data_IF_770128695869
#
_entry.id   IF_770128695869
#
_cell.length_a   1.000
_cell.length_b   1.000
_cell.length_c   1.000
_cell.angle_alpha   90.00
_cell.angle_beta   90.00
_cell.angle_gamma   90.00
#
_symmetry.space_group_name_H-M   'P 1'
#
loop_
_entity.id
_entity.type
_entity.pdbx_description
1 polymer ?
#
# COMPACT_ATOMS: atom_id res chain seq x y z
N UNK A 1 14.55 -13.46 4.86
CA UNK A 1 15.65 -12.36 4.48
C UNK A 1 15.62 -11.37 5.30
N UNK A 2 16.24 -10.49 5.79
CA UNK A 2 16.08 -9.25 6.44
C UNK A 2 15.67 -7.82 5.76
N UNK A 3 14.53 -7.27 6.55
CA UNK A 3 13.75 -6.53 5.75
C UNK A 3 14.85 -4.67 5.40
N UNK A 4 15.78 -4.59 4.40
CA UNK A 4 16.57 -3.48 4.23
C UNK A 4 15.55 -2.30 3.57
N UNK A 5 14.82 -1.59 4.21
CA UNK A 5 14.38 -0.42 4.23
C UNK A 5 14.54 0.27 5.63
N UNK A 6 14.92 1.38 5.29
CA UNK A 6 15.53 2.36 6.75
C UNK A 6 15.68 3.19 7.13
N UNK A 7 13.92 3.63 7.10
CA UNK A 7 12.96 4.62 7.66
C UNK A 7 13.41 6.00 6.67
N UNK A 8 13.01 5.60 5.79
CA UNK A 8 12.97 7.19 4.81
C UNK A 8 12.25 7.95 4.95
N UNK A 9 11.13 7.40 5.10
CA UNK A 9 9.72 8.45 5.47
C UNK A 9 9.93 9.15 6.67
N UNK A 10 9.86 10.87 6.65
CA UNK A 10 10.31 11.58 7.47
C UNK A 10 8.67 11.42 8.51
N UNK A 11 9.21 11.60 9.92
CA UNK A 11 8.79 10.82 11.11
C UNK A 11 7.43 11.32 11.36
N UNK A 12 7.08 12.82 10.95
CA UNK A 12 5.41 13.32 11.05
C UNK A 12 5.55 13.51 9.62
N UNK A 13 4.99 12.22 9.46
CA UNK A 13 4.74 12.24 7.66
C UNK A 13 3.05 12.41 7.41
N UNK A 14 2.43 12.96 8.57
CA UNK A 14 0.75 13.12 8.09
C UNK A 14 0.87 14.88 8.23
N UNK A 15 2.33 15.25 8.51
CA UNK A 15 2.07 16.72 8.59
C UNK A 15 2.92 17.31 7.64
N UNK A 16 3.28 16.93 6.63
CA UNK A 16 4.36 17.09 5.23
C UNK A 16 3.17 17.26 4.13
N UNK A 17 3.10 18.50 3.13
CA UNK A 17 2.28 18.41 2.24
C UNK A 17 2.33 17.23 0.82
N UNK A 18 3.77 17.15 1.18
CA UNK A 18 4.40 16.44 -0.09
C UNK A 18 5.81 15.10 0.45
N UNK A 19 6.00 14.42 0.13
CA UNK A 19 6.60 12.72 -0.29
C UNK A 19 8.03 13.79 -0.26
N UNK A 20 8.87 13.20 0.24
CA UNK A 20 10.23 13.32 -0.31
C UNK A 20 10.40 11.90 -1.38
N UNK A 21 11.28 12.34 -2.22
CA UNK A 21 11.70 12.08 -3.74
C UNK A 21 12.64 11.50 -3.96
N UNK A 22 13.55 10.89 -4.86
CA UNK A 22 12.21 9.51 -5.30
C UNK A 22 12.30 8.80 -4.00
N UNK A 23 11.29 7.63 -3.61
CA UNK A 23 11.26 6.86 -2.46
C UNK A 23 11.13 5.73 -2.77
N UNK A 24 11.01 4.21 -2.30
CA UNK A 24 11.00 2.99 -2.64
C UNK A 24 10.45 2.73 -1.14
N UNK A 25 9.42 2.24 -1.57
CA UNK A 25 7.80 1.65 -0.64
C UNK A 25 7.73 -0.04 -0.69
N UNK A 26 7.06 -0.51 0.67
CA UNK A 26 6.95 -2.30 0.36
C UNK A 26 5.48 -1.79 -0.08
N UNK A 27 4.40 -2.25 -0.67
CA UNK A 27 3.20 -2.03 -0.70
C UNK A 27 2.57 -3.74 0.09
N UNK A 28 2.62 -3.54 1.33
CA UNK A 28 1.59 -4.47 1.75
C UNK A 28 0.43 -5.22 1.52
N UNK A 29 -0.44 -4.44 1.66
CA UNK A 29 -1.68 -4.23 1.19
C UNK A 29 -2.51 -3.56 0.00
N UNK A 30 -3.26 -4.16 -0.97
CA UNK A 30 -4.32 -3.44 -1.58
C UNK A 30 -5.44 -3.72 -1.15
N UNK A 31 -6.40 -2.99 -1.65
CA UNK A 31 -8.29 -2.92 -1.46
C UNK A 31 -8.34 -2.07 -2.86
N UNK A 32 -9.23 -2.91 -3.07
CA UNK A 32 -10.14 -2.00 -4.39
C UNK A 32 -11.56 -1.47 -4.06
N UNK A 33 -11.74 -0.18 -3.73
CA UNK A 33 -12.21 0.83 -2.82
C UNK A 33 -13.88 0.93 -3.82
N UNK A 34 -13.92 -0.10 -4.84
CA UNK A 34 -15.14 -0.21 -5.76
C UNK A 34 -16.50 -0.44 -4.70
N UNK A 35 -17.23 0.07 -4.32
CA UNK A 35 -18.27 -0.12 -3.87
C UNK A 35 -19.39 -0.76 -4.45
N UNK A 36 -19.27 -0.07 -5.89
CA UNK A 36 -20.16 -0.75 -6.81
C UNK A 36 -20.00 -0.11 -8.05
N UNK A 37 -19.69 0.40 -8.62
CA UNK A 37 -19.26 0.96 -10.47
C UNK A 37 -18.02 -0.18 -10.98
N UNK A 38 -18.02 -0.46 -11.93
CA UNK A 38 -16.79 -1.37 -12.79
C UNK A 38 -16.37 -0.27 -13.34
N UNK A 39 -16.12 0.87 -14.05
CA UNK A 39 -15.40 2.15 -14.33
C UNK A 39 -14.55 3.12 -12.90
N UNK A 40 -15.07 2.74 -12.25
CA UNK A 40 -14.19 2.97 -10.69
C UNK A 40 -13.30 2.36 -10.69
N UNK A 41 -11.88 2.33 -10.60
CA UNK A 41 -11.32 1.66 -9.96
C UNK A 41 -10.14 2.36 -9.17
N UNK A 42 -10.57 2.34 -7.80
CA UNK A 42 -9.65 2.88 -7.28
C UNK A 42 -9.26 2.48 -6.10
N UNK A 43 -7.57 2.02 -6.19
CA UNK A 43 -7.08 1.11 -5.01
C UNK A 43 -6.65 1.72 -3.97
N UNK A 44 -6.79 1.56 -2.96
CA UNK A 44 -6.19 2.07 -1.46
C UNK A 44 -4.92 1.24 -0.85
N UNK A 45 -3.80 1.54 -1.29
CA UNK A 45 -2.55 1.22 -1.25
C UNK A 45 -2.20 1.57 0.69
N UNK A 46 -1.58 0.56 0.99
CA UNK A 46 -0.86 0.54 2.66
C UNK A 46 0.31 0.23 2.19
N UNK A 47 1.62 1.10 3.14
CA UNK A 47 2.91 0.92 2.21
C UNK A 47 3.51 1.66 3.24
N UNK A 48 4.90 0.55 3.37
CA UNK A 48 5.91 1.22 4.28
C UNK A 48 7.21 1.58 3.41
N UNK A 49 8.07 2.17 4.83
CA UNK A 49 9.60 2.38 4.60
C UNK A 49 10.01 1.40 5.48
N UNK A 50 9.31 -0.08 5.62
CA UNK A 50 9.88 -0.84 6.93
C UNK A 50 9.80 -0.85 8.58
N UNK A 51 9.51 0.64 8.96
CA UNK A 51 9.57 1.72 10.18
C UNK A 51 8.06 2.01 10.40
N UNK A 52 7.50 2.96 9.43
CA UNK A 52 5.92 3.58 9.67
C UNK A 52 5.10 3.10 8.37
N UNK A 53 4.45 3.28 8.08
CA UNK A 53 3.20 2.95 7.06
C UNK A 53 2.24 4.19 6.46
N UNK A 54 2.04 4.84 5.36
CA UNK A 54 1.66 5.22 5.29
C UNK A 54 0.19 4.89 4.14
N UNK A 55 -0.67 5.55 3.88
CA UNK A 55 -1.85 5.59 2.89
C UNK A 55 -1.57 6.17 1.76
N UNK A 56 -1.53 5.37 0.42
CA UNK A 56 -1.94 6.12 -0.95
C UNK A 56 -3.30 5.76 -1.37
N UNK A 57 -4.34 6.88 -1.80
CA UNK A 57 -5.05 6.24 -2.75
C UNK A 57 -4.92 6.86 -4.18
N UNK A 58 -4.99 5.91 -5.36
CA UNK A 58 -5.12 5.86 -6.56
C UNK A 58 -6.05 6.59 -7.07
N UNK A 59 -5.84 7.80 -7.43
CA UNK A 59 -6.78 9.25 -8.46
C UNK A 59 -6.75 9.00 -9.63
N UNK A 60 -6.19 7.97 -10.08
CA UNK A 60 -5.93 7.98 -11.61
C UNK A 60 -5.75 6.42 -11.77
N UNK A 61 -6.78 5.55 -12.81
CA UNK A 61 -5.85 4.45 -13.19
C UNK A 61 -4.75 4.40 -13.25
N UNK A 62 -4.06 3.19 -12.56
CA UNK A 62 -2.72 2.51 -13.62
C UNK A 62 -2.79 0.85 -13.53
N UNK A 63 -2.47 0.93 -14.79
CA UNK A 63 -2.63 -0.52 -15.20
C UNK A 63 -1.15 -1.36 -14.72
N UNK A 64 -0.51 -0.81 -14.02
CA UNK A 64 -0.03 -1.97 -13.72
C UNK A 64 0.19 -2.20 -11.88
N UNK A 65 -0.80 -1.13 -11.63
CA UNK A 65 -1.42 -1.84 -10.14
C UNK A 65 -2.55 -2.56 -10.45
N UNK A 66 -2.94 -3.65 -9.88
CA UNK A 66 -4.15 -4.56 -9.26
C UNK A 66 -3.87 -5.04 -8.09
N UNK A 67 -4.92 -5.91 -7.85
CA UNK A 67 -4.92 -6.18 -6.67
C UNK A 67 -4.82 -7.92 -6.73
N UNK A 68 -4.26 -8.26 -7.56
CA UNK A 68 -3.89 -9.71 -8.02
C UNK A 68 -2.01 -9.29 -8.09
N UNK A 69 -1.72 -8.64 -8.09
CA UNK A 69 0.09 -8.91 -7.59
C UNK A 69 0.05 -8.80 -6.20
N UNK A 70 1.52 -9.77 -6.38
CA UNK A 70 2.09 -10.63 -4.84
C UNK A 70 2.04 -9.47 -3.80
N UNK A 71 1.83 -10.05 -2.66
CA UNK A 71 2.59 -8.98 -1.29
C UNK A 71 3.52 -8.92 -1.08
N UNK A 72 3.65 -7.51 -0.44
CA UNK A 72 5.47 -7.06 -0.62
C UNK A 72 5.89 -6.67 -1.26
N UNK A 73 5.84 -6.65 -2.84
CA UNK A 73 6.29 -5.41 -4.30
C UNK A 73 6.35 -4.56 -3.60
N UNK A 74 7.24 -3.86 -4.44
CA UNK A 74 8.04 -2.92 -4.24
C UNK A 74 7.58 -1.84 -5.08
N UNK A 75 7.50 -0.63 -4.71
CA UNK A 75 7.44 0.80 -5.64
C UNK A 75 7.80 1.81 -5.77
N UNK A 76 8.46 2.32 -6.51
CA UNK A 76 9.05 3.61 -6.61
C UNK A 76 8.24 5.21 -6.89
N UNK A 77 8.38 5.94 -5.95
CA UNK A 77 7.30 7.20 -6.04
C UNK A 77 8.39 8.23 -6.10
N UNK A 78 7.58 9.50 -6.92
CA UNK A 78 8.50 10.73 -7.67
C UNK A 78 7.37 11.80 -7.36
N UNK A 79 7.65 12.56 -6.18
CA UNK A 79 7.01 14.31 -5.78
C UNK A 79 5.52 13.82 -5.71
N UNK A 80 5.33 12.94 -4.93
CA UNK A 80 3.57 13.14 -4.75
C UNK A 80 3.62 13.71 -4.00
N UNK A 81 2.15 14.45 -3.77
CA UNK A 81 1.08 15.20 -2.65
C UNK A 81 0.89 14.05 -1.73
N UNK A 82 0.66 14.88 -0.61
CA UNK A 82 -0.43 14.73 0.95
C UNK A 82 -1.59 15.08 0.97
N UNK A 83 -3.02 14.66 0.80
CA UNK A 83 -3.97 15.34 1.32
C UNK A 83 -4.65 14.48 1.98
N UNK A 84 -5.41 14.90 3.30
CA UNK A 84 -6.09 14.98 4.17
C UNK A 84 -4.98 13.42 4.92
N UNK A 85 -3.89 13.46 4.81
CA UNK A 85 -2.84 12.17 5.32
C UNK A 85 -2.55 10.98 4.33
N UNK A 86 -3.44 11.04 3.40
CA UNK A 86 -3.54 10.29 1.96
C UNK A 86 -2.58 10.31 0.69
N UNK A 87 -1.50 9.61 0.46
CA UNK A 87 -0.67 10.36 -0.87
C UNK A 87 -1.26 10.16 -1.51
N UNK A 88 -1.66 11.10 -2.40
CA UNK A 88 -2.34 10.90 -4.03
C UNK A 88 -1.41 10.18 -5.37
N UNK A 89 -2.13 9.24 -5.99
CA UNK A 89 -1.03 8.17 -6.77
C UNK A 89 -1.82 8.57 -7.80
N UNK A 90 -0.60 9.08 -9.07
CA UNK A 90 -0.94 9.02 -10.50
C UNK A 90 0.13 8.07 -11.49
N UNK A 91 -0.30 7.65 -12.38
CA UNK A 91 0.40 6.49 -13.03
C UNK A 91 2.06 7.19 -13.04
N UNK A 92 1.49 8.39 -13.60
CA UNK A 92 3.16 9.76 -14.10
C UNK A 92 4.30 9.27 -12.77
N UNK A 93 3.71 9.11 -11.93
CA UNK A 93 4.56 9.16 -10.49
C UNK A 93 4.84 8.34 -9.45
N UNK A 94 4.07 6.91 -9.95
CA UNK A 94 4.21 5.76 -9.39
C UNK A 94 5.02 4.56 -10.57
N UNK A 95 5.84 4.02 -10.24
CA UNK A 95 6.57 2.92 -10.78
C UNK A 95 6.63 1.42 -9.91
N UNK A 96 5.69 0.43 -10.58
CA UNK A 96 5.74 -0.95 -9.70
C UNK A 96 7.34 -1.60 -10.43
N UNK A 97 8.29 -1.29 -8.79
CA UNK A 97 9.58 -2.78 -9.37
C UNK A 97 9.87 -3.96 -9.12
N UNK A 98 8.18 -4.79 -8.58
CA UNK A 98 8.23 -6.51 -8.48
C UNK A 98 8.63 -6.30 -7.12
N UNK A 99 8.61 -7.82 -7.23
CA UNK A 99 9.58 -8.34 -5.90
C UNK A 99 7.95 -9.36 -5.45
N UNK A 100 8.12 -9.75 -4.45
CA UNK A 100 7.16 -10.58 -3.91
C UNK A 100 8.08 -10.61 -2.13
N UNK A 101 7.16 -10.84 -1.05
CA UNK A 101 7.51 -11.17 0.28
C UNK A 101 6.92 -12.42 0.90
N UNK A 102 7.26 -13.19 0.67
CA UNK A 102 6.29 -15.13 0.82
C UNK A 102 6.36 -15.15 2.31
N UNK A 103 6.57 -14.19 3.03
CA UNK A 103 6.08 -14.49 4.82
C UNK A 103 4.75 -13.93 4.99
N UNK A 104 4.90 -12.64 4.14
CA UNK A 104 3.53 -11.45 4.43
C UNK A 104 2.10 -12.17 3.93
N UNK A 105 2.00 -13.06 2.65
CA UNK A 105 0.76 -13.35 2.28
C UNK A 105 0.22 -14.23 3.26
N UNK A 106 0.85 -15.48 3.75
CA UNK A 106 0.89 -16.36 5.05
C UNK A 106 0.56 -15.58 6.19
N UNK A 107 1.08 -14.53 6.52
CA UNK A 107 0.74 -14.38 7.57
C UNK A 107 -0.30 -13.32 8.22
N UNK A 108 -0.54 -12.95 6.61
CA UNK A 108 -1.79 -11.85 6.47
C UNK A 108 -3.35 -13.36 6.68
N UNK A 109 -3.01 -14.12 5.57
CA UNK A 109 -4.39 -15.08 5.42
C UNK A 109 -4.25 -15.88 6.91
N UNK A 110 -3.35 -15.94 7.73
CA UNK A 110 -3.33 -15.95 9.13
C UNK A 110 -4.11 -15.55 9.96
N UNK A 111 -3.87 -13.87 10.08
CA UNK A 111 -4.32 -12.93 10.41
C UNK A 111 -5.74 -12.74 10.18
N UNK A 112 -6.32 -12.69 8.96
CA UNK A 112 -7.43 -12.66 8.09
C UNK A 112 -8.46 -14.22 9.13
N UNK A 113 -8.27 -15.00 8.88
CA UNK A 113 -8.39 -16.64 9.25
C UNK A 113 -8.79 -16.30 10.83
N UNK A 114 -8.08 -15.89 12.02
CA UNK A 114 -8.60 -15.56 13.38
C UNK A 114 -9.12 -14.69 13.55
N UNK A 115 -9.09 -13.64 12.85
CA UNK A 115 -10.23 -12.41 13.09
C UNK A 115 -11.52 -13.22 12.24
N UNK A 116 -11.67 -13.99 11.32
CA UNK A 116 -13.25 -14.65 11.28
C UNK A 116 -13.45 -15.21 12.22
N UNK A 117 -12.64 -16.32 12.59
CA UNK A 117 -13.25 -17.29 13.61
C UNK A 117 -13.54 -16.51 15.20
N UNK A 118 -12.97 -15.16 14.97
CA UNK A 118 -13.65 -14.95 16.32
C UNK A 118 -14.58 -14.28 16.53
N UNK A 119 -15.07 -13.89 15.04
CA UNK A 119 -16.74 -12.98 15.00
C UNK A 119 -17.69 -14.21 14.16
N UNK A 120 -17.17 -15.51 14.52
CA UNK A 120 -18.11 -16.59 14.73
C UNK A 120 -19.22 -16.62 15.78
N UNK A 121 -20.55 -16.58 15.97
CA UNK A 121 -20.93 -16.90 17.25
C UNK A 121 -20.64 -18.37 17.81
N UNK A 122 -19.99 -18.39 19.06
CA UNK A 122 -20.06 -19.41 20.07
C UNK A 122 -21.59 -19.94 19.93
N UNK A 123 -21.61 -20.90 19.75
CA UNK A 123 -22.92 -22.28 19.32
C UNK A 123 -22.70 -22.46 21.21
#
# INVERSE_FOLDING_TARGET
MKFSCGGVLPKEIHNVAQLPSPLVLQVDQMVDLNDDDPQDNRLLLTMTDGVQFIYGEEIQHNKDLNVSLPAGFKVVIHKESILNGLTRLVPERLKVLGGMVEDFGAAHDKLMEEVIADRKPKS
#
